data_IF_337304021248
#
_entry.id   IF_337304021248
#
_cell.length_a   1.000
_cell.length_b   1.000
_cell.length_c   1.000
_cell.angle_alpha   90.00
_cell.angle_beta   90.00
_cell.angle_gamma   90.00
#
_symmetry.space_group_name_H-M   'P 1'
#
loop_
_entity.id
_entity.type
_entity.pdbx_description
1 polymer ?
#
# COMPACT_ATOMS: atom_id res chain seq x y z
N UNK A 1 -13.14 -20.52 34.23
CA UNK A 1 -13.32 -19.32 33.54
C UNK A 1 -12.64 -18.87 32.71
N UNK A 2 -12.78 -18.58 31.95
CA UNK A 2 -11.31 -17.93 30.66
C UNK A 2 -11.65 -17.05 29.80
N UNK A 3 -11.01 -15.59 30.98
CA UNK A 3 -11.30 -14.24 30.51
C UNK A 3 -10.80 -14.09 28.75
N UNK A 4 -11.31 -13.49 28.14
CA UNK A 4 -10.82 -13.25 26.82
C UNK A 4 -9.86 -12.07 26.81
N UNK A 5 -8.69 -11.94 26.23
CA UNK A 5 -8.01 -10.59 26.64
C UNK A 5 -8.68 -9.75 25.89
N UNK A 6 -8.97 -8.70 26.50
CA UNK A 6 -9.61 -7.19 26.15
C UNK A 6 -8.50 -6.83 24.80
N UNK A 7 -10.03 -6.48 23.62
CA UNK A 7 -9.89 -6.03 22.62
C UNK A 7 -9.06 -4.79 22.28
N UNK A 8 -7.78 -4.93 21.55
CA UNK A 8 -6.88 -3.66 21.73
C UNK A 8 -7.85 -2.34 21.35
N UNK A 9 -7.52 -1.38 22.19
CA UNK A 9 -7.96 0.16 22.02
C UNK A 9 -7.92 0.32 20.44
N UNK A 10 -9.18 0.94 20.06
CA UNK A 10 -9.07 1.08 18.67
C UNK A 10 -8.74 2.86 18.68
N UNK A 11 -7.93 3.49 19.58
CA UNK A 11 -7.37 4.75 19.38
C UNK A 11 -5.31 4.16 18.71
N UNK A 12 -5.05 2.89 18.41
CA UNK A 12 -4.01 2.61 17.79
C UNK A 12 -4.25 2.65 16.05
N UNK A 13 -5.36 2.74 15.90
CA UNK A 13 -5.25 2.84 14.14
C UNK A 13 -5.61 4.17 13.99
N UNK A 14 -4.62 4.61 13.11
CA UNK A 14 -4.60 6.05 12.47
C UNK A 14 -5.81 5.65 11.43
N UNK A 15 -7.03 6.43 11.27
CA UNK A 15 -7.78 6.69 10.65
C UNK A 15 -7.11 7.74 9.68
N UNK A 16 -6.66 7.33 8.48
CA UNK A 16 -6.37 8.81 7.61
C UNK A 16 -7.35 8.86 6.25
N UNK A 17 -8.21 10.03 6.82
CA UNK A 17 -9.33 10.64 5.72
C UNK A 17 -8.08 11.91 4.51
N UNK A 18 -7.59 11.02 3.74
CA UNK A 18 -7.10 11.80 2.91
C UNK A 18 -7.28 12.68 1.49
N UNK A 19 -7.93 13.81 2.01
CA UNK A 19 -8.62 14.71 1.52
C UNK A 19 -7.33 15.56 0.78
N UNK A 20 -7.56 15.18 -0.62
CA UNK A 20 -7.11 16.61 -1.57
C UNK A 20 -7.19 17.90 -1.59
N UNK A 21 -6.82 18.16 -1.00
CA UNK A 21 -7.36 20.22 -1.42
C UNK A 21 -7.20 20.55 -2.53
N UNK A 22 -7.75 21.02 -3.49
CA UNK A 22 -7.80 21.67 -4.41
C UNK A 22 -7.89 23.38 -4.17
N UNK A 23 -6.97 24.28 -3.53
CA UNK A 23 -7.84 25.51 -3.52
C UNK A 23 -6.85 26.57 -4.40
N UNK A 24 -7.28 27.45 -5.54
CA UNK A 24 -7.24 28.73 -6.21
C UNK A 24 -6.83 29.51 -5.31
N UNK A 25 -6.10 30.38 -5.88
CA UNK A 25 -6.04 31.81 -5.63
C UNK A 25 -4.14 32.20 -5.82
N UNK A 26 -4.10 32.44 -7.03
CA UNK A 26 -3.90 34.43 -7.54
C UNK A 26 -2.75 34.98 -6.85
N UNK A 27 -2.62 36.27 -7.47
CA UNK A 27 -1.41 36.80 -7.37
C UNK A 27 -0.91 37.84 -6.32
N UNK A 28 0.48 37.86 -6.66
CA UNK A 28 0.99 39.78 -7.28
C UNK A 28 2.23 39.94 -6.23
N UNK A 29 3.36 39.98 -7.50
CA UNK A 29 4.09 41.09 -7.31
C UNK A 29 5.08 41.29 -6.13
N UNK A 30 6.49 40.53 -6.57
CA UNK A 30 8.10 41.31 -5.97
C UNK A 30 9.02 41.38 -6.80
N UNK A 31 9.17 42.66 -7.39
CA UNK A 31 10.62 42.73 -8.06
C UNK A 31 12.19 41.91 -6.91
N UNK A 32 12.56 40.97 -7.18
CA UNK A 32 13.88 40.78 -6.22
C UNK A 32 14.47 39.35 -7.57
N UNK A 33 15.86 40.19 -8.03
CA UNK A 33 17.28 40.06 -8.34
C UNK A 33 17.21 38.29 -8.97
N UNK A 34 17.27 38.14 -10.12
CA UNK A 34 17.23 36.36 -10.51
C UNK A 34 19.03 36.19 -10.50
N UNK A 35 18.43 35.01 -9.10
CA UNK A 35 19.81 34.08 -9.12
C UNK A 35 19.12 32.89 -10.16
N UNK A 36 19.72 32.64 -11.08
CA UNK A 36 18.90 31.08 -11.52
C UNK A 36 19.13 29.72 -10.93
N UNK A 37 18.78 29.77 -9.80
CA UNK A 37 18.76 28.42 -8.48
C UNK A 37 17.67 27.97 -9.52
N UNK A 38 18.66 26.54 -9.52
CA UNK A 38 17.78 25.21 -9.93
C UNK A 38 16.78 25.47 -8.88
N UNK A 39 15.60 25.82 -8.67
CA UNK A 39 14.54 25.39 -7.68
C UNK A 39 14.51 24.07 -7.52
N UNK A 40 14.81 23.35 -6.78
CA UNK A 40 14.70 22.03 -6.16
C UNK A 40 13.45 21.73 -6.44
N UNK A 41 12.97 20.46 -7.05
CA UNK A 41 11.57 19.90 -6.90
C UNK A 41 11.04 19.42 -5.78
N UNK A 42 11.99 19.99 -4.40
CA UNK A 42 11.77 19.55 -3.16
C UNK A 42 11.23 20.83 -2.15
N UNK A 43 11.52 21.96 -2.88
CA UNK A 43 11.64 23.29 -1.93
C UNK A 43 10.17 23.31 -1.77
N UNK A 44 8.92 22.67 -1.79
CA UNK A 44 7.76 22.96 -1.61
C UNK A 44 7.04 22.12 -0.62
N UNK A 45 7.11 22.25 0.39
CA UNK A 45 6.37 21.15 1.64
C UNK A 45 4.93 21.22 1.61
N UNK A 46 4.57 21.73 0.69
CA UNK A 46 2.62 21.95 0.20
C UNK A 46 2.73 21.18 -1.22
N UNK A 47 3.79 20.69 -1.93
CA UNK A 47 3.62 20.10 -3.13
C UNK A 47 3.66 18.99 -3.29
N UNK A 48 3.18 17.91 -3.37
CA UNK A 48 3.11 16.27 -3.57
C UNK A 48 3.84 16.56 -5.08
N UNK A 49 4.97 15.58 -5.01
CA UNK A 49 5.63 15.50 -6.74
C UNK A 49 4.49 14.30 -7.04
N UNK A 50 4.23 14.89 -8.20
CA UNK A 50 3.39 13.94 -8.99
C UNK A 50 4.24 12.76 -9.05
N UNK A 51 3.30 11.54 -9.46
CA UNK A 51 3.47 10.33 -9.71
C UNK A 51 4.12 10.75 -11.37
N UNK A 52 4.82 8.86 -11.32
CA UNK A 52 5.42 8.95 -13.00
C UNK A 52 4.83 7.55 -13.18
N UNK A 53 4.46 7.07 -14.09
CA UNK A 53 3.68 5.77 -14.28
C UNK A 53 5.34 4.83 -14.34
N UNK A 54 5.21 3.26 -14.27
CA UNK A 54 6.44 2.79 -13.95
C UNK A 54 5.90 1.12 -14.83
N UNK A 55 6.84 0.47 -15.26
CA UNK A 55 6.42 -0.95 -16.33
C UNK A 55 5.20 -1.76 -15.15
N UNK A 56 5.35 -1.65 -14.28
CA UNK A 56 4.85 -2.59 -13.33
C UNK A 56 3.19 -1.97 -12.15
N UNK A 57 3.19 -0.84 -13.13
CA UNK A 57 1.92 -0.46 -12.69
C UNK A 57 0.43 -0.83 -13.50
N UNK A 58 0.65 -1.47 -14.22
CA UNK A 58 -0.54 -2.12 -14.93
C UNK A 58 -0.80 -3.50 -14.57
N UNK A 59 0.41 -3.98 -14.13
CA UNK A 59 0.46 -5.36 -13.21
C UNK A 59 -0.53 -4.91 -12.32
N UNK A 60 -0.15 -3.84 -11.37
CA UNK A 60 -0.86 -3.47 -9.96
C UNK A 60 -2.45 -3.51 -9.82
N UNK A 61 -2.58 -2.41 -11.29
CA UNK A 61 -3.81 -2.05 -11.35
C UNK A 61 -4.92 -3.05 -11.21
N UNK A 62 -4.40 -3.99 -12.15
CA UNK A 62 -5.08 -5.54 -12.69
C UNK A 62 -5.42 -5.88 -11.31
N UNK A 63 -4.29 -6.38 -10.03
CA UNK A 63 -4.54 -7.55 -9.11
C UNK A 63 -5.69 -6.41 -8.34
N UNK A 64 -5.56 -5.38 -7.88
CA UNK A 64 -6.57 -4.43 -7.24
C UNK A 64 -7.52 -4.51 -7.75
N UNK A 65 -8.06 -4.63 -8.96
CA UNK A 65 -9.46 -4.74 -9.91
C UNK A 65 -9.74 -6.35 -9.77
N UNK A 66 -8.85 -7.39 -9.16
CA UNK A 66 -8.91 -8.57 -9.74
C UNK A 66 -10.00 -8.90 -8.09
N UNK A 67 -10.40 -10.21 -8.81
CA UNK A 67 -11.80 -10.52 -7.78
C UNK A 67 -11.08 -11.17 -6.41
N UNK A 68 -9.68 -11.40 -6.18
CA UNK A 68 -8.78 -11.81 -5.18
C UNK A 68 -9.06 -10.74 -4.11
N UNK A 69 -8.92 -10.83 -2.42
CA UNK A 69 -9.18 -9.79 -1.49
C UNK A 69 -7.65 -9.41 -1.14
N UNK A 70 -6.84 -9.88 -1.68
CA UNK A 70 -5.05 -9.65 -1.14
C UNK A 70 -4.61 -9.18 -2.40
N UNK A 71 -3.84 -8.39 -2.05
CA UNK A 71 -2.88 -7.64 -3.14
C UNK A 71 -1.67 -7.45 -2.70
N UNK A 72 -0.29 -8.08 -3.14
CA UNK A 72 1.15 -8.38 -2.61
C UNK A 72 1.68 -7.93 -3.94
N UNK A 73 2.34 -6.49 -3.82
CA UNK A 73 3.65 -6.08 -4.22
C UNK A 73 4.79 -5.97 -3.45
N UNK A 74 5.57 -6.86 -4.62
CA UNK A 74 6.99 -6.80 -3.99
C UNK A 74 8.00 -6.47 -4.82
N UNK A 75 9.06 -5.71 -4.38
CA UNK A 75 9.95 -5.38 -5.23
C UNK A 75 11.64 -5.16 -4.45
N UNK A 76 12.33 -4.67 -5.03
CA UNK A 76 14.00 -4.54 -4.14
C UNK A 76 13.69 -3.60 -3.28
N UNK A 77 14.61 -3.05 -2.87
CA UNK A 77 14.79 -2.37 -0.90
C UNK A 77 14.96 -0.86 -2.28
N UNK A 78 14.19 0.22 -1.81
CA UNK A 78 13.96 1.64 -2.93
C UNK A 78 13.01 1.25 -4.21
N UNK A 79 12.63 0.23 -4.35
CA UNK A 79 11.95 0.36 -5.85
C UNK A 79 10.41 1.59 -5.53
N UNK A 80 10.06 1.54 -4.69
CA UNK A 80 9.26 2.84 -4.15
C UNK A 80 7.31 2.01 -4.80
N UNK A 81 7.50 0.69 -4.07
CA UNK A 81 6.58 -0.27 -4.14
C UNK A 81 5.44 0.01 -2.88
N UNK A 82 5.74 0.88 -1.82
CA UNK A 82 4.24 1.40 -1.67
C UNK A 82 3.62 2.98 -1.73
N UNK A 83 4.81 3.57 -2.90
CA UNK A 83 4.28 4.62 -3.26
C UNK A 83 3.64 4.33 -4.69
N UNK A 84 3.73 3.35 -5.57
CA UNK A 84 3.26 2.85 -6.67
C UNK A 84 1.75 1.97 -6.15
N UNK A 85 2.43 0.92 -5.07
CA UNK A 85 0.57 0.94 -4.75
C UNK A 85 -0.49 1.85 -4.24
N UNK A 86 0.15 2.66 -3.24
CA UNK A 86 -0.71 3.34 -2.69
C UNK A 86 -1.32 4.68 -3.79
N UNK A 87 -0.54 5.20 -4.67
CA UNK A 87 -1.09 5.82 -6.00
C UNK A 87 -2.23 5.31 -6.54
N UNK A 88 -1.79 3.68 -6.80
CA UNK A 88 -3.44 2.90 -7.83
C UNK A 88 -4.26 2.40 -6.65
N UNK A 89 -3.95 2.08 -5.49
CA UNK A 89 -5.38 2.06 -4.58
C UNK A 89 -5.70 3.16 -3.92
N UNK A 90 -5.57 4.43 -4.20
CA UNK A 90 -6.32 6.03 -4.41
C UNK A 90 -7.14 5.69 -5.56
N UNK A 91 -6.46 5.66 -6.94
CA UNK A 91 -7.10 5.40 -8.23
C UNK A 91 -8.46 4.38 -7.79
N UNK A 92 -8.06 3.10 -7.45
CA UNK A 92 -9.14 2.39 -8.05
C UNK A 92 -10.57 1.90 -6.47
N UNK A 93 -9.60 2.44 -5.55
CA UNK A 93 -10.66 2.72 -4.47
C UNK A 93 -10.59 4.01 -3.63
N UNK A 94 -11.07 5.09 -4.14
CA UNK A 94 -11.48 6.64 -3.76
C UNK A 94 -12.39 6.92 -2.88
N UNK A 95 -13.12 6.20 -2.88
CA UNK A 95 -14.39 5.91 -1.54
C UNK A 95 -14.25 4.79 -0.31
N UNK A 96 -12.85 4.03 -0.45
CA UNK A 96 -13.02 2.79 0.23
C UNK A 96 -11.64 3.66 1.99
N UNK A 97 -12.12 3.36 2.96
CA UNK A 97 -11.36 3.63 4.30
C UNK A 97 -10.03 3.08 4.02
N UNK A 98 -9.17 3.71 4.18
CA UNK A 98 -7.55 3.02 4.22
C UNK A 98 -7.18 2.48 5.34
N UNK A 99 -6.72 1.38 6.27
CA UNK A 99 -6.68 1.35 7.45
C UNK A 99 -5.19 0.91 7.45
N UNK A 100 -4.23 1.70 7.76
CA UNK A 100 -2.78 1.57 8.35
C UNK A 100 -2.58 1.28 9.88
N UNK A 101 -2.06 -0.09 10.01
CA UNK A 101 -1.54 -0.18 11.34
C UNK A 101 -0.32 0.33 11.65
N UNK A 102 0.55 0.60 12.60
CA UNK A 102 1.43 1.34 12.99
C UNK A 102 2.03 -0.11 13.55
N UNK A 103 3.76 -0.21 13.00
CA UNK A 103 4.51 -1.27 13.69
C UNK A 103 4.30 -1.86 15.10
N UNK A 104 3.49 -2.51 15.47
CA UNK A 104 3.42 -2.99 16.41
C UNK A 104 3.54 -4.69 16.58
N UNK A 105 4.60 -5.42 16.79
CA UNK A 105 4.78 -7.00 16.96
C UNK A 105 3.86 -7.70 17.78
N UNK A 106 3.03 -7.05 18.88
CA UNK A 106 2.63 -7.70 19.50
C UNK A 106 0.95 -7.69 18.92
N UNK A 107 0.59 -7.27 17.91
CA UNK A 107 -0.31 -7.31 16.97
C UNK A 107 -0.37 -7.96 16.22
N UNK A 108 -1.06 -9.28 16.01
CA UNK A 108 -1.28 -10.26 14.91
C UNK A 108 -2.09 -9.95 13.60
N UNK A 109 -1.97 -10.31 12.36
CA UNK A 109 -2.56 -10.32 11.30
C UNK A 109 -4.06 -10.48 11.46
N UNK A 110 -4.22 -11.67 12.17
CA UNK A 110 -5.88 -11.75 12.32
C UNK A 110 -6.36 -10.49 12.79
N UNK A 111 -5.52 -10.10 14.09
CA UNK A 111 -6.12 -8.95 15.05
C UNK A 111 -6.22 -7.69 14.32
N UNK A 112 -5.46 -7.48 13.43
CA UNK A 112 -5.16 -6.38 12.14
C UNK A 112 -6.60 -6.29 11.24
N UNK A 113 -7.06 -8.17 10.84
CA UNK A 113 -8.24 -8.34 9.81
C UNK A 113 -9.65 -8.36 10.70
N UNK A 114 -9.30 -8.71 12.16
CA UNK A 114 -10.85 -8.20 12.79
C UNK A 114 -11.07 -6.84 12.87
N UNK A 115 -10.70 -6.32 13.17
CA UNK A 115 -10.41 -4.40 13.59
C UNK A 115 -10.44 -4.15 12.11
N UNK A 116 -10.15 -4.21 11.39
CA UNK A 116 -10.17 -4.18 9.41
C UNK A 116 -11.94 -4.14 8.93
N UNK A 117 -12.10 -5.79 9.62
CA UNK A 117 -13.88 -5.89 9.79
C UNK A 117 -14.53 -5.09 9.61
N UNK A 118 -14.55 -4.46 10.83
CA UNK A 118 -15.74 -3.73 11.20
C UNK A 118 -16.26 -2.62 10.47
N UNK A 119 -14.73 -1.99 9.36
CA UNK A 119 -14.80 -1.08 8.40
C UNK A 119 -15.25 -1.35 6.85
N UNK A 120 -15.35 -2.63 6.92
CA UNK A 120 -15.89 -3.20 5.79
C UNK A 120 -16.92 -3.48 5.31
N UNK A 121 -18.09 -2.75 5.78
CA UNK A 121 -19.39 -2.20 6.00
C UNK A 121 -19.74 -1.18 4.66
N UNK A 122 -20.27 -0.65 3.87
CA UNK A 122 -20.82 0.71 3.34
C UNK A 122 -19.54 0.32 1.84
N UNK A 123 -19.00 1.26 1.66
CA UNK A 123 -17.86 1.55 0.59
C UNK A 123 -16.50 0.44 0.61
N UNK A 124 -16.61 0.10 1.32
CA UNK A 124 -15.82 -1.36 2.25
C UNK A 124 -14.01 -0.21 2.36
N UNK A 125 -13.54 -1.32 2.81
CA UNK A 125 -11.92 -1.20 3.37
C UNK A 125 -11.09 -1.55 2.97
N UNK A 126 -9.99 -0.92 2.64
CA UNK A 126 -8.18 -1.22 2.44
C UNK A 126 -7.67 -1.37 4.08
N UNK A 127 -6.96 -2.54 3.91
CA UNK A 127 -5.56 -3.12 5.08
C UNK A 127 -4.43 -2.56 4.42
N UNK A 128 -3.66 -1.70 4.81
CA UNK A 128 -2.38 -1.68 4.50
C UNK A 128 -1.40 -2.44 5.23
N UNK A 129 -0.74 -3.11 4.74
CA UNK A 129 0.51 -3.72 5.96
C UNK A 129 1.94 -3.29 4.75
N UNK A 130 2.39 -2.02 5.53
CA UNK A 130 3.81 -1.58 5.06
C UNK A 130 4.46 -2.78 5.61
N UNK A 131 5.53 -3.06 4.72
CA UNK A 131 6.76 -3.90 4.90
C UNK A 131 6.37 -5.31 5.31
N UNK A 132 5.77 -6.13 5.20
CA UNK A 132 5.61 -7.41 5.25
C UNK A 132 6.67 -7.97 6.12
N UNK A 133 6.79 -8.47 6.94
CA UNK A 133 7.96 -9.71 7.56
C UNK A 133 8.06 -11.34 7.35
N UNK A 134 8.62 -11.87 7.63
CA UNK A 134 8.11 -13.54 7.57
C UNK A 134 7.10 -13.68 8.53
N UNK A 135 7.04 -12.79 10.18
CA UNK A 135 6.01 -13.43 10.99
C UNK A 135 4.88 -13.11 9.89
N UNK A 136 4.49 -11.86 9.40
CA UNK A 136 3.53 -11.45 8.78
C UNK A 136 3.07 -12.61 8.19
N UNK A 137 3.73 -13.06 7.15
CA UNK A 137 3.59 -13.83 5.85
C UNK A 137 3.26 -15.38 6.32
N UNK A 138 3.67 -15.89 7.55
CA UNK A 138 3.30 -17.29 7.95
C UNK A 138 1.86 -17.09 8.49
N UNK A 139 1.65 -15.73 9.30
CA UNK A 139 0.18 -15.82 9.32
C UNK A 139 -1.12 -15.56 8.40
N UNK A 140 -0.63 -15.45 7.43
CA UNK A 140 -1.50 -15.24 5.81
C UNK A 140 -1.59 -16.95 5.32
N UNK A 141 -2.86 -17.36 5.83
CA UNK A 141 -3.28 -18.76 5.39
C UNK A 141 -4.27 -18.85 4.31
N UNK A 142 -4.80 -19.49 3.75
CA UNK A 142 -6.26 -20.02 2.53
C UNK A 142 -7.35 -19.86 3.69
N UNK A 143 -6.89 -20.29 4.60
CA UNK A 143 -8.23 -20.39 5.17
C UNK A 143 -8.88 -18.68 6.33
N UNK A 144 -7.74 -18.29 6.03
CA UNK A 144 -7.60 -16.60 6.53
C UNK A 144 -7.88 -15.71 5.70
N UNK A 145 -7.37 -16.23 4.74
CA UNK A 145 -8.10 -15.63 3.19
C UNK A 145 -9.97 -15.52 2.84
N UNK A 146 -9.97 -16.87 3.15
CA UNK A 146 -11.69 -17.14 2.52
C UNK A 146 -12.38 -16.67 3.75
N UNK A 147 -11.75 -16.24 5.21
CA UNK A 147 -12.67 -15.88 5.60
C UNK A 147 -12.92 -14.26 6.10
N UNK A 148 -12.44 -13.68 5.05
CA UNK A 148 -12.17 -12.10 4.81
C UNK A 148 -13.80 -11.24 5.02
N UNK A 149 -14.11 -10.47 5.28
CA UNK A 149 -15.37 -9.74 5.77
C UNK A 149 -15.25 -9.70 3.58
N UNK A 150 -16.79 -9.52 3.30
CA UNK A 150 -17.10 -8.84 1.96
C UNK A 150 -17.15 -7.68 2.43
N UNK A 151 -16.42 -6.94 0.86
CA UNK A 151 -15.58 -5.49 0.99
C UNK A 151 -14.15 -4.91 1.68
N UNK A 152 -13.95 -5.85 2.05
CA UNK A 152 -12.60 -5.99 2.80
C UNK A 152 -11.47 -6.27 1.60
N UNK A 153 -10.66 -5.24 1.07
CA UNK A 153 -9.20 -6.00 0.52
C UNK A 153 -8.28 -5.27 1.10
N UNK A 154 -7.10 -6.43 0.93
CA UNK A 154 -5.74 -6.68 2.11
C UNK A 154 -5.03 -5.95 0.83
N UNK A 155 -3.65 -4.85 0.97
CA UNK A 155 -2.69 -4.80 0.09
C UNK A 155 -1.67 -4.82 1.14
N UNK A 156 -0.52 -5.20 0.55
CA UNK A 156 0.65 -5.45 1.39
C UNK A 156 2.18 -4.90 0.25
N UNK A 157 2.62 -4.78 1.00
CA UNK A 157 4.26 -4.14 0.29
C UNK A 157 5.49 -5.13 0.87
N UNK A 158 6.04 -5.64 0.24
CA UNK A 158 6.85 -6.32 0.90
C UNK A 158 8.68 -6.44 -0.04
N UNK A 159 9.79 -6.24 0.66
CA UNK A 159 10.45 -6.70 0.04
C UNK A 159 10.94 -8.31 -0.77
N UNK A 160 11.36 -8.28 -1.82
CA UNK A 160 11.83 -9.31 -2.68
C UNK A 160 12.48 -10.30 -2.11
N UNK A 161 13.35 -10.27 -1.30
CA UNK A 161 14.36 -11.34 -0.51
C UNK A 161 13.78 -11.81 0.61
N UNK A 162 12.51 -11.22 1.17
CA UNK A 162 11.29 -11.65 2.31
C UNK A 162 10.54 -12.75 1.83
N UNK A 163 10.09 -12.03 0.59
CA UNK A 163 9.08 -13.00 0.02
C UNK A 163 9.32 -14.77 -0.82
N UNK A 164 10.51 -14.52 -1.51
CA UNK A 164 11.15 -15.19 -2.27
C UNK A 164 11.30 -16.54 -1.36
N UNK A 165 11.94 -16.48 -0.55
CA UNK A 165 12.05 -17.36 1.23
C UNK A 165 10.91 -17.89 1.89
N UNK A 166 9.35 -17.77 1.51
CA UNK A 166 8.65 -17.79 2.37
C UNK A 166 7.55 -18.27 1.46
N UNK A 167 6.74 -19.38 1.91
CA UNK A 167 5.49 -19.74 1.20
C UNK A 167 4.57 -19.32 1.22
N UNK A 168 4.23 -18.31 0.11
CA UNK A 168 2.82 -17.42 -0.02
C UNK A 168 1.44 -18.50 -0.45
N UNK A 169 0.40 -18.30 -0.05
CA UNK A 169 -0.62 -19.13 0.13
C UNK A 169 -0.97 -19.44 -1.33
N UNK A 170 -1.24 -20.81 -2.18
CA UNK A 170 -1.92 -20.69 -3.28
C UNK A 170 -3.20 -19.68 -3.26
N UNK A 171 -3.29 -18.30 -4.33
CA UNK A 171 -4.47 -17.93 -4.34
C UNK A 171 -4.31 -16.25 -4.76
N UNK A 172 -2.56 -15.83 -4.02
CA UNK A 172 -2.19 -14.26 -3.46
C UNK A 172 -1.78 -13.67 -4.99
N UNK A 173 -1.22 -14.57 -5.72
CA UNK A 173 -0.97 -13.75 -6.97
C UNK A 173 -0.24 -14.55 -8.42
N UNK A 174 -0.38 -14.40 -9.46
CA UNK A 174 0.26 -14.86 -10.92
C UNK A 174 1.53 -14.88 -11.07
N UNK A 175 2.56 -14.85 -10.97
CA UNK A 175 4.11 -14.92 -11.41
C UNK A 175 3.90 -13.67 -12.62
N UNK A 176 4.07 -12.65 -12.93
CA UNK A 176 4.98 -12.48 -14.00
C UNK A 176 6.66 -12.57 -13.87
N UNK A 177 7.28 -13.64 -14.57
CA UNK A 177 8.66 -13.95 -14.70
C UNK A 177 9.31 -12.30 -15.03
N UNK A 178 9.65 -11.72 -14.53
CA UNK A 178 10.71 -10.64 -15.02
C UNK A 178 11.34 -10.81 -15.79
N UNK A 179 11.10 -10.86 -17.33
CA UNK A 179 12.15 -11.59 -18.51
C UNK A 179 13.37 -10.11 -18.54
N UNK A 180 14.33 -11.29 -17.95
CA UNK A 180 15.34 -9.80 -18.10
C UNK A 180 15.88 -9.59 -19.66
N UNK A 181 15.83 -8.27 -19.63
CA UNK A 181 16.21 -7.68 -21.28
C UNK A 181 17.67 -8.73 -21.30
N UNK A 182 17.46 -8.90 -22.86
CA UNK A 182 18.69 -9.03 -24.20
C UNK A 182 19.56 -7.91 -23.71
N UNK A 183 20.70 -8.59 -23.27
CA UNK A 183 22.04 -7.64 -22.92
C UNK A 183 22.51 -7.62 -24.64
N UNK A 184 21.92 -6.95 -25.42
CA UNK A 184 22.45 -6.27 -27.24
C UNK A 184 23.17 -4.95 -26.63
N UNK A 185 24.54 -5.10 -26.00
CA UNK A 185 25.77 -4.03 -26.79
C UNK A 185 26.75 -4.42 -26.84
N UNK A 186 26.70 -4.90 -28.05
CA UNK A 186 28.30 -5.36 -28.92
C UNK A 186 28.31 -4.25 -29.74
N UNK A 187 29.54 -3.26 -29.74
CA UNK A 187 30.52 -2.70 -30.68
C UNK A 187 32.37 -3.10 -30.30
#
# INVERSE_FOLDING_TARGET
MGGYPACPDPTTVGIGRYRSSRSAADGRGGHGYAVRGASSRFDDPGRVSPYLDRDADAEIRAALLGPKPLTIVQGPRLAGTPRSLAHHVQQVYPDRRMLVFRSDPTITVHDMLEVAGVWARGDGAVLWLDVITALHVAQLDAALLRSLPAGLRVCITGETATLTGTHVPPGSAKRSPITPRPSSWGR
#
